data_IF_125151282557
#
_entry.id   IF_125151282557
#
_cell.length_a   1.000
_cell.length_b   1.000
_cell.length_c   1.000
_cell.angle_alpha   90.00
_cell.angle_beta   90.00
_cell.angle_gamma   90.00
#
_symmetry.space_group_name_H-M   'P 1'
#
loop_
_entity.id
_entity.type
_entity.pdbx_description
1 polymer ?
#
# COMPACT_ATOMS: atom_id res chain seq x y z
N UNK A 1 -6.52 15.01 1.55
CA UNK A 1 -7.57 14.27 0.61
C UNK A 1 -6.69 14.35 -0.45
N UNK A 2 -6.54 13.68 -1.67
CA UNK A 2 -5.34 13.97 -2.53
C UNK A 2 -6.45 13.97 -3.73
N UNK A 3 -6.01 14.54 -5.04
CA UNK A 3 -6.48 14.09 -6.14
C UNK A 3 -5.88 13.19 -7.14
N UNK A 4 -6.25 11.90 -6.63
CA UNK A 4 -5.54 11.27 -6.89
C UNK A 4 -6.09 10.42 -8.81
N UNK A 5 -5.15 10.67 -9.74
CA UNK A 5 -5.20 10.19 -11.09
C UNK A 5 -5.83 8.46 -11.34
N UNK A 6 -4.59 7.37 -10.47
CA UNK A 6 -4.71 6.50 -10.45
C UNK A 6 -3.91 6.22 -9.13
N UNK A 7 -4.39 4.66 -9.02
CA UNK A 7 -3.80 3.98 -7.42
C UNK A 7 -3.62 2.22 -8.10
N UNK A 8 -2.57 1.87 -7.32
CA UNK A 8 -2.55 0.54 -8.03
C UNK A 8 -2.34 0.00 -6.80
N UNK A 9 -3.71 -0.81 -6.00
CA UNK A 9 -3.35 -1.60 -4.54
C UNK A 9 -2.06 -2.33 -4.31
N UNK A 10 -1.39 -2.50 -3.96
CA UNK A 10 -0.30 -3.11 -3.96
C UNK A 10 -0.06 -4.54 -3.51
N UNK A 11 0.35 -5.54 -3.91
CA UNK A 11 0.62 -6.89 -4.05
C UNK A 11 0.80 -7.32 -2.19
N UNK A 12 0.51 -8.78 -1.71
CA UNK A 12 0.86 -8.73 -0.84
C UNK A 12 1.58 -10.51 -1.17
N UNK A 13 2.68 -10.97 -0.82
CA UNK A 13 3.01 -11.93 -1.31
C UNK A 13 3.45 -12.81 0.13
N UNK A 14 3.30 -14.13 -0.25
CA UNK A 14 3.50 -15.17 1.17
C UNK A 14 4.84 -16.25 1.27
N UNK A 15 5.81 -16.19 1.29
CA UNK A 15 7.00 -16.93 1.14
C UNK A 15 6.68 -18.35 0.87
N UNK A 16 7.34 -19.07 -0.16
CA UNK A 16 6.70 -20.87 0.48
C UNK A 16 8.21 -21.28 0.87
N UNK A 17 8.01 -21.89 2.44
CA UNK A 17 9.22 -22.77 2.87
C UNK A 17 8.94 -23.93 2.37
N UNK A 18 9.84 -24.34 1.34
CA UNK A 18 10.04 -26.08 0.86
C UNK A 18 10.75 -26.46 1.80
N UNK A 19 10.45 -27.81 2.44
CA UNK A 19 10.94 -28.92 3.20
C UNK A 19 10.89 -30.13 2.97
N UNK A 20 12.37 -30.68 2.27
CA UNK A 20 12.14 -31.93 2.20
C UNK A 20 11.83 -33.10 2.64
N UNK A 21 10.94 -33.74 2.31
CA UNK A 21 10.34 -35.23 3.51
C UNK A 21 10.37 -36.27 2.41
N UNK A 22 11.76 -37.24 2.50
CA UNK A 22 11.08 -38.94 1.57
C UNK A 22 11.01 -38.01 0.22
N UNK A 23 11.78 -37.41 -0.37
CA UNK A 23 12.31 -36.90 -1.96
C UNK A 23 11.28 -36.13 -2.55
N UNK A 24 10.64 -35.59 -1.31
CA UNK A 24 9.02 -35.04 -2.08
C UNK A 24 9.26 -33.61 -1.29
N UNK A 25 9.23 -32.28 -2.03
CA UNK A 25 9.34 -31.30 -1.23
C UNK A 25 7.47 -31.06 -0.56
N UNK A 26 7.76 -30.72 0.99
CA UNK A 26 6.76 -29.83 1.69
C UNK A 26 6.19 -28.77 1.50
N UNK A 27 5.17 -28.06 1.54
CA UNK A 27 5.51 -26.48 1.51
C UNK A 27 5.13 -26.06 2.57
N UNK A 28 5.13 -25.15 3.21
CA UNK A 28 4.92 -24.59 4.50
C UNK A 28 5.10 -22.93 3.70
N UNK A 29 3.56 -22.54 4.52
CA UNK A 29 3.82 -20.79 4.28
C UNK A 29 5.06 -20.43 5.57
N UNK A 30 5.02 -19.57 4.79
CA UNK A 30 6.39 -18.72 5.30
C UNK A 30 5.67 -17.07 5.74
N UNK A 31 6.79 -15.75 5.54
CA UNK A 31 6.60 -14.33 5.86
C UNK A 31 5.55 -13.93 4.98
N UNK A 32 4.87 -12.50 5.65
CA UNK A 32 4.32 -12.03 4.33
C UNK A 32 5.00 -11.06 4.10
N UNK A 33 4.97 -10.38 2.55
CA UNK A 33 5.77 -9.14 2.22
C UNK A 33 4.82 -8.30 1.73
N UNK A 34 5.10 -6.90 1.94
CA UNK A 34 4.42 -6.58 0.68
C UNK A 34 5.31 -5.23 0.25
N UNK A 35 4.52 -4.54 -1.44
CA UNK A 35 5.36 -4.19 -2.03
C UNK A 35 4.86 -2.64 -1.61
N UNK A 36 6.00 -1.95 -2.14
CA UNK A 36 5.71 -0.20 -2.36
C UNK A 36 4.50 -0.27 -2.56
N UNK A 37 3.85 1.12 -2.13
CA UNK A 37 2.32 1.67 -2.88
C UNK A 37 2.97 2.63 -3.89
N UNK A 38 2.63 2.92 -5.48
CA UNK A 38 2.87 4.03 -6.04
C UNK A 38 1.47 4.62 -6.50
N UNK A 39 1.51 5.99 -6.48
CA UNK A 39 0.29 6.65 -6.61
C UNK A 39 0.66 7.62 -7.69
N UNK A 40 -0.24 8.00 -8.99
CA UNK A 40 -0.40 8.90 -9.32
C UNK A 40 -0.93 10.25 -9.19
N UNK A 41 -0.49 11.63 -8.75
CA UNK A 41 -1.14 12.04 -8.28
C UNK A 41 -1.18 13.29 -9.37
N UNK A 42 -2.19 13.89 -9.69
CA UNK A 42 -2.66 15.77 -10.06
C UNK A 42 -2.10 16.59 -9.60
N UNK A 43 -0.97 17.45 -10.62
CA UNK A 43 -0.07 18.36 -9.75
C UNK A 43 -1.35 19.76 -9.72
N UNK A 44 -1.69 20.22 -8.65
CA UNK A 44 -2.68 21.75 -8.34
C UNK A 44 -1.54 22.63 -9.20
N UNK A 45 -2.21 23.52 -9.71
CA UNK A 45 -2.21 24.88 -9.83
C UNK A 45 -1.02 25.35 -9.03
N UNK A 46 -1.47 25.50 -7.91
CA UNK A 46 -0.65 25.80 -6.22
C UNK A 46 0.33 24.75 -5.97
N UNK A 47 0.55 23.88 -6.51
CA UNK A 47 1.50 22.87 -6.45
C UNK A 47 1.37 22.58 -4.89
N UNK A 48 -0.32 22.66 -3.74
CA UNK A 48 0.17 22.29 -2.44
C UNK A 48 0.32 21.13 -2.39
N UNK A 49 0.06 20.32 -3.08
CA UNK A 49 0.19 18.67 -2.98
C UNK A 49 1.38 18.26 -2.47
N UNK A 50 2.75 18.57 -3.49
CA UNK A 50 3.60 18.53 -3.89
C UNK A 50 4.50 19.10 -2.63
N UNK A 51 4.07 20.45 -2.40
CA UNK A 51 4.91 21.09 -1.26
C UNK A 51 4.10 20.40 -0.21
N UNK A 52 3.25 19.52 0.31
CA UNK A 52 3.12 18.88 1.54
C UNK A 52 3.84 17.70 1.89
N UNK A 53 4.63 16.90 0.58
CA UNK A 53 4.59 15.71 0.58
C UNK A 53 6.16 16.00 0.77
N UNK A 54 7.04 16.93 -0.14
CA UNK A 54 8.25 17.65 0.13
C UNK A 54 8.63 18.24 1.29
N UNK A 55 7.45 18.83 2.26
CA UNK A 55 7.95 18.86 3.52
C UNK A 55 7.84 17.96 4.74
N UNK A 56 6.96 17.26 4.05
CA UNK A 56 7.02 15.60 4.96
C UNK A 56 8.09 14.72 4.77
N UNK A 57 8.59 14.83 3.94
CA UNK A 57 10.03 14.33 3.26
C UNK A 57 11.48 14.65 4.26
N UNK A 58 10.73 16.34 4.37
CA UNK A 58 12.03 17.37 4.70
C UNK A 58 11.76 17.09 5.91
N UNK A 59 10.80 16.52 7.06
CA UNK A 59 10.41 16.30 8.12
C UNK A 59 10.85 14.48 8.47
N UNK A 60 11.19 13.82 7.73
CA UNK A 60 11.94 12.70 7.69
C UNK A 60 13.40 13.14 7.88
N UNK A 61 14.18 13.61 7.06
CA UNK A 61 15.26 13.65 7.22
C UNK A 61 15.58 15.26 6.68
N UNK A 62 16.15 16.21 7.13
CA UNK A 62 16.47 17.29 6.18
C UNK A 62 17.49 17.82 5.53
N UNK A 63 17.02 18.13 4.73
CA UNK A 63 17.94 18.25 3.49
C UNK A 63 19.74 18.84 3.69
N UNK A 64 19.58 20.14 4.65
CA UNK A 64 20.67 21.12 4.75
C UNK A 64 20.99 20.46 5.88
N UNK A 65 20.49 19.56 7.28
CA UNK A 65 21.57 19.44 8.25
C UNK A 65 21.81 17.78 8.46
N UNK A 66 20.74 17.06 7.10
CA UNK A 66 20.95 15.62 7.48
C UNK A 66 20.10 15.19 8.55
N UNK A 67 19.98 15.81 9.49
CA UNK A 67 19.31 15.45 11.01
C UNK A 67 18.01 14.53 10.49
N UNK A 68 17.93 13.41 10.73
CA UNK A 68 16.59 12.50 10.50
C UNK A 68 15.78 12.44 11.78
N UNK A 69 14.17 12.22 12.14
CA UNK A 69 13.36 12.06 13.29
C UNK A 69 13.97 10.46 13.80
N UNK A 70 14.27 10.90 15.17
CA UNK A 70 14.28 9.23 15.40
C UNK A 70 13.28 8.22 15.62
N UNK A 71 12.13 9.01 16.02
CA UNK A 71 11.13 8.23 16.33
C UNK A 71 10.09 7.65 14.90
N UNK A 72 10.26 6.83 14.89
CA UNK A 72 9.24 6.83 13.61
C UNK A 72 7.22 7.03 13.79
N UNK A 73 6.94 7.22 15.07
CA UNK A 73 5.86 7.85 15.30
C UNK A 73 5.62 9.49 15.03
N UNK A 74 6.72 10.48 14.63
CA UNK A 74 6.26 11.49 14.68
C UNK A 74 6.28 11.76 12.96
N UNK A 75 6.47 10.63 11.67
CA UNK A 75 6.58 11.00 10.75
C UNK A 75 5.52 9.79 10.03
N UNK A 76 5.77 8.76 10.58
CA UNK A 76 4.46 7.64 10.15
C UNK A 76 3.07 7.89 10.50
N UNK A 77 2.11 7.67 9.29
CA UNK A 77 1.03 8.18 9.07
C UNK A 77 0.11 6.77 8.19
N UNK A 78 -0.86 6.67 8.88
CA UNK A 78 -2.17 5.80 9.01
C UNK A 78 -3.01 6.44 7.20
N UNK A 79 -2.93 5.80 6.58
CA UNK A 79 -3.36 6.04 5.10
C UNK A 79 -4.42 5.40 4.54
N UNK A 80 -6.06 5.88 4.50
CA UNK A 80 -6.83 5.21 3.82
C UNK A 80 -7.25 5.83 2.40
N UNK A 81 -7.49 4.16 1.36
CA UNK A 81 -7.84 4.47 0.39
C UNK A 81 -9.29 4.05 -0.22
N UNK A 82 -10.18 4.75 -0.56
CA UNK A 82 -11.41 4.16 -0.82
C UNK A 82 -11.73 3.61 -2.46
N UNK A 83 -11.99 2.36 -2.43
CA UNK A 83 -12.37 2.43 -3.79
C UNK A 83 -14.13 2.70 -3.83
N UNK A 84 -13.96 3.50 -4.51
CA UNK A 84 -15.69 3.77 -5.43
C UNK A 84 -16.48 3.02 -6.41
N UNK A 85 -18.00 3.07 -5.90
CA UNK A 85 -18.80 2.56 -7.15
C UNK A 85 -18.87 3.57 -8.11
N UNK A 86 -19.68 3.59 -9.57
CA UNK A 86 -19.73 4.23 -10.16
C UNK A 86 -20.79 5.23 -9.96
N UNK A 87 -21.59 5.15 -8.69
CA UNK A 87 -22.52 6.12 -7.87
C UNK A 87 -21.87 7.00 -6.88
N UNK A 88 -20.44 6.95 -6.78
CA UNK A 88 -19.38 7.13 -5.90
C UNK A 88 -19.69 6.59 -4.30
N UNK A 89 -20.05 5.40 -4.37
CA UNK A 89 -20.34 4.71 -3.23
C UNK A 89 -19.37 4.06 -2.36
N UNK A 90 -18.90 3.97 -1.57
CA UNK A 90 -17.46 3.40 -1.26
C UNK A 90 -17.42 1.86 -0.85
N UNK A 91 -17.24 1.15 -1.86
CA UNK A 91 -17.32 -0.44 -2.23
C UNK A 91 -16.26 -1.44 -0.81
N UNK A 92 -14.99 -0.39 -0.98
CA UNK A 92 -14.24 -1.02 -0.11
C UNK A 92 -13.07 0.05 0.47
N UNK A 93 -12.53 -0.46 1.48
CA UNK A 93 -11.60 0.15 2.17
C UNK A 93 -10.28 -0.35 2.20
N UNK A 94 -9.34 0.33 1.86
CA UNK A 94 -8.15 -0.23 2.48
C UNK A 94 -7.22 0.54 3.21
N UNK A 95 -6.48 0.14 4.48
CA UNK A 95 -6.09 0.85 5.05
C UNK A 95 -4.39 0.71 5.35
N UNK A 96 -3.75 1.31 4.87
CA UNK A 96 -2.26 1.28 5.31
C UNK A 96 -1.87 1.80 6.54
N UNK A 97 -1.02 1.14 7.12
CA UNK A 97 -0.01 1.44 8.37
C UNK A 97 1.18 1.99 8.24
N UNK A 98 1.12 2.92 8.84
CA UNK A 98 2.40 3.39 9.19
C UNK A 98 3.09 3.70 7.98
N UNK A 99 2.48 4.46 6.94
CA UNK A 99 3.11 4.67 5.61
C UNK A 99 3.89 6.11 5.65
N UNK A 100 4.87 6.47 4.96
CA UNK A 100 5.64 7.68 4.63
C UNK A 100 6.07 7.33 3.14
N UNK A 101 6.21 8.38 2.44
CA UNK A 101 6.32 8.58 0.88
C UNK A 101 8.47 8.38 1.09
N UNK A 102 8.41 7.26 0.45
CA UNK A 102 10.22 7.10 0.03
C UNK A 102 10.73 7.82 -1.08
N UNK A 103 9.32 8.22 -2.28
CA UNK A 103 10.12 8.73 -3.88
C UNK A 103 8.87 9.62 -4.08
N UNK A 104 9.26 10.91 -4.08
CA UNK A 104 8.30 11.87 -5.11
C UNK A 104 9.30 11.69 -6.69
N UNK A 105 8.04 11.95 -7.72
CA UNK A 105 8.78 11.79 -9.30
C UNK A 105 8.99 12.97 -8.94
N UNK A 106 10.09 13.17 -10.77
CA UNK A 106 10.10 14.74 -11.57
C UNK A 106 9.32 14.69 -12.04
N UNK A 107 8.36 16.34 -12.12
CA UNK A 107 7.57 16.10 -12.79
C UNK A 107 8.07 16.94 -14.54
N UNK A 108 7.65 16.78 -15.54
CA UNK A 108 8.27 17.02 -16.50
C UNK A 108 7.58 18.59 -17.09
N UNK A 109 8.65 19.09 -17.12
CA UNK A 109 8.24 20.75 -17.62
C UNK A 109 8.16 20.60 -18.70
N UNK A 110 7.43 20.98 -19.42
CA UNK A 110 7.84 20.81 -21.32
C UNK A 110 6.82 22.20 -21.61
N UNK A 111 7.33 22.80 -22.49
CA UNK A 111 6.25 23.81 -22.40
C UNK A 111 5.65 23.62 -24.44
N UNK A 112 5.02 22.81 -24.89
CA UNK A 112 5.30 22.59 -26.06
C UNK A 112 3.71 21.86 -25.67
N UNK A 113 3.57 21.35 -24.44
CA UNK A 113 2.72 19.91 -23.83
C UNK A 113 1.42 20.91 -23.29
N UNK A 114 0.78 21.66 -24.65
CA UNK A 114 -0.74 22.58 -24.11
C UNK A 114 -1.81 21.26 -23.78
N UNK A 115 -2.85 21.53 -23.03
CA UNK A 115 -3.90 20.97 -22.45
C UNK A 115 -3.39 19.48 -21.86
N UNK A 116 -2.82 19.30 -21.43
CA UNK A 116 -2.02 17.84 -20.38
C UNK A 116 -2.02 18.54 -18.94
N UNK A 117 -3.51 17.53 -18.01
CA UNK A 117 -2.54 17.96 -16.54
C UNK A 117 -1.64 17.14 -16.07
N UNK A 118 -0.45 18.51 -15.72
CA UNK A 118 0.56 17.88 -15.43
C UNK A 118 0.23 16.13 -13.51
N UNK A 119 0.87 15.50 -14.05
CA UNK A 119 0.78 14.22 -13.22
C UNK A 119 2.30 14.06 -12.44
N UNK A 120 2.69 13.15 -11.42
CA UNK A 120 3.36 12.78 -10.81
C UNK A 120 3.11 11.63 -9.70
N UNK A 121 4.36 11.07 -9.43
CA UNK A 121 4.08 9.79 -8.99
C UNK A 121 4.61 9.53 -7.37
N UNK A 122 3.90 8.85 -6.50
CA UNK A 122 4.36 9.24 -4.92
C UNK A 122 4.81 7.85 -5.09
N UNK A 123 5.72 7.44 -4.82
CA UNK A 123 5.68 5.98 -3.68
C UNK A 123 5.77 6.34 -1.91
N UNK A 124 4.93 5.48 -1.61
CA UNK A 124 4.53 5.04 -0.27
C UNK A 124 5.35 3.87 0.12
N UNK A 125 5.86 3.64 1.42
CA UNK A 125 6.43 2.57 2.24
C UNK A 125 5.75 2.45 3.25
N UNK A 126 5.10 1.33 4.12
CA UNK A 126 4.37 1.15 4.76
C UNK A 126 4.39 -0.34 5.58
N UNK A 127 4.22 -0.91 6.64
CA UNK A 127 4.69 -1.65 7.62
C UNK A 127 3.49 -3.10 6.87
N UNK A 128 2.10 -2.80 6.84
CA UNK A 128 1.24 -3.81 6.07
C UNK A 128 -0.16 -2.50 5.81
N UNK A 129 -0.81 -3.43 5.25
CA UNK A 129 -2.51 -3.13 4.66
C UNK A 129 -3.92 -3.96 5.09
N UNK A 130 -4.39 -3.52 5.45
CA UNK A 130 -5.85 -4.41 5.86
C UNK A 130 -6.82 -3.91 5.32
N UNK A 131 -8.05 -4.75 4.86
CA UNK A 131 -9.23 -4.25 4.20
C UNK A 131 -10.18 -4.52 5.49
N UNK A 132 -11.75 -3.74 4.78
CA UNK A 132 -12.54 -3.53 5.52
C UNK A 132 -12.84 -5.01 5.95
N UNK A 133 -12.77 -6.27 5.00
CA UNK A 133 -13.10 -7.49 4.47
C UNK A 133 -11.65 -8.50 5.74
N UNK A 134 -10.76 -7.96 6.07
CA UNK A 134 -9.65 -8.21 6.86
C UNK A 134 -9.23 -7.77 8.21
N UNK A 135 -10.00 -8.68 9.00
CA UNK A 135 -9.78 -7.99 10.82
C UNK A 135 -8.92 -8.46 10.85
N UNK A 136 -7.68 -8.01 11.38
CA UNK A 136 -6.56 -8.14 12.26
C UNK A 136 -6.59 -8.90 13.16
N UNK A 137 -6.42 -10.27 13.29
CA UNK A 137 -5.90 -11.01 14.75
C UNK A 137 -7.47 -11.50 14.71
N UNK A 138 -8.43 -11.78 13.82
CA UNK A 138 -9.07 -12.73 14.19
C UNK A 138 -9.22 -14.12 13.48
N UNK A 139 -9.45 -15.37 14.17
CA UNK A 139 -9.64 -16.74 13.98
C UNK A 139 -10.10 -16.80 12.27
N UNK A 140 -9.09 -17.29 11.71
CA UNK A 140 -9.36 -17.66 10.16
C UNK A 140 -10.42 -18.47 10.18
N UNK A 141 -12.00 -18.30 10.37
CA UNK A 141 -13.16 -19.19 10.00
C UNK A 141 -13.26 -20.01 8.79
N UNK A 142 -12.57 -20.76 8.16
CA UNK A 142 -12.71 -21.51 7.21
C UNK A 142 -14.19 -22.69 7.44
N UNK A 143 -14.82 -22.03 7.32
CA UNK A 143 -16.24 -22.93 7.55
C UNK A 143 -16.92 -23.79 6.14
N UNK A 144 -15.78 -24.89 5.83
CA UNK A 144 -15.85 -25.57 4.05
C UNK A 144 -15.81 -27.02 5.16
N UNK A 145 -17.21 -27.58 4.63
CA UNK A 145 -17.47 -29.37 4.55
C UNK A 145 -16.75 -29.98 3.34
N UNK A 146 -15.43 -30.84 3.92
CA UNK A 146 -14.48 -31.60 2.67
C UNK A 146 -15.78 -32.78 2.67
N UNK A 147 -16.48 -33.33 1.40
CA UNK A 147 -16.65 -33.94 1.54
C UNK A 147 -16.01 -35.22 0.44
N UNK A 148 -15.70 -36.12 1.63
CA UNK A 148 -14.59 -37.28 1.21
C UNK A 148 -15.56 -38.47 0.99
N UNK A 149 -15.22 -39.10 -0.03
CA UNK A 149 -15.82 -40.39 0.44
C UNK A 149 -16.16 -41.34 1.26
N UNK A 150 -15.26 -40.88 2.23
CA UNK A 150 -15.22 -41.99 3.51
C UNK A 150 -15.79 -40.57 4.85
N UNK A 151 -16.90 -40.02 4.15
CA UNK A 151 -17.48 -39.29 5.48
C UNK A 151 -17.05 -37.29 5.65
N UNK A 152 -17.82 -36.98 6.29
CA UNK A 152 -17.41 -35.48 6.27
C UNK A 152 -16.83 -35.01 7.71
N UNK A 153 -15.16 -34.50 7.76
CA UNK A 153 -14.93 -33.67 8.50
C UNK A 153 -15.27 -32.49 8.59
N UNK A 154 -15.89 -31.89 9.92
CA UNK A 154 -15.14 -30.86 10.26
C UNK A 154 -14.08 -30.14 10.28
N UNK A 155 -13.24 -29.10 9.72
CA UNK A 155 -12.58 -28.48 9.90
C UNK A 155 -12.60 -27.54 11.04
#
# INVERSE_FOLDING_TARGET
QFLCKAAQLPASTIENIPVLYRGRPVNFAGERTFQPWTVTLYNDTTFNIRNALEQWQSGIQNYDTTNGRVNPRDYQVDLAVHQLDRNGATIKTYKFVDAYPISVSAIALDFETTNQIETFDVTFQYNYWTSDTSTSGSSFGVSGTVNTPIGSFPL
#
